data_IF_483532303226
#
_entry.id   IF_483532303226
#
_cell.length_a   1.000
_cell.length_b   1.000
_cell.length_c   1.000
_cell.angle_alpha   90.00
_cell.angle_beta   90.00
_cell.angle_gamma   90.00
#
_symmetry.space_group_name_H-M   'P 1'
#
loop_
_entity.id
_entity.type
_entity.pdbx_description
1 polymer ?
#
# COMPACT_ATOMS: atom_id res chain seq x y z
N UNK A 1 -4.64 -21.88 -0.63
CA UNK A 1 -3.93 -21.85 0.06
C UNK A 1 -3.07 -20.29 0.60
N UNK A 2 -3.22 -20.04 1.62
CA UNK A 2 -3.49 -18.45 2.03
C UNK A 2 -1.98 -18.07 1.53
N UNK A 3 -1.85 -17.21 0.65
CA UNK A 3 -0.73 -16.41 0.75
C UNK A 3 -0.58 -15.36 1.96
N UNK A 4 0.38 -16.11 3.19
CA UNK A 4 0.83 -14.79 4.13
C UNK A 4 0.22 -13.45 3.87
N UNK A 5 -0.69 -13.12 4.42
CA UNK A 5 -0.86 -12.02 3.89
C UNK A 5 0.26 -10.71 3.92
N UNK A 6 -0.10 -9.85 2.87
CA UNK A 6 0.98 -8.33 3.23
C UNK A 6 0.06 -7.73 4.42
N UNK A 7 1.04 -7.59 5.39
CA UNK A 7 0.70 -7.42 7.07
C UNK A 7 0.44 -5.62 6.31
N UNK A 8 0.89 -4.97 5.37
CA UNK A 8 0.92 -3.27 5.52
C UNK A 8 -0.69 -3.34 4.81
N UNK A 9 -1.40 -4.23 4.08
CA UNK A 9 -2.90 -4.41 3.82
C UNK A 9 -3.47 -4.19 4.49
N UNK A 10 -3.20 -5.71 5.43
CA UNK A 10 -4.19 -5.98 6.25
C UNK A 10 -4.68 -4.98 7.66
N UNK A 11 -3.20 -4.32 7.98
CA UNK A 11 -3.02 -2.87 8.91
C UNK A 11 -4.03 -1.84 8.34
N UNK A 12 -3.63 -1.65 6.89
CA UNK A 12 -4.53 -0.73 6.23
C UNK A 12 -6.46 -0.95 6.89
N UNK A 13 -6.57 -2.11 6.29
CA UNK A 13 -8.04 -2.59 6.53
C UNK A 13 -8.66 -2.45 7.78
N UNK A 14 -7.58 -2.85 8.62
CA UNK A 14 -8.00 -2.79 9.59
C UNK A 14 -8.16 -1.45 10.73
N UNK A 15 -7.10 -0.45 10.67
CA UNK A 15 -7.22 0.85 10.82
C UNK A 15 -8.52 1.35 9.73
N UNK A 16 -9.07 1.52 9.10
CA UNK A 16 -9.57 2.05 8.11
C UNK A 16 -10.79 1.54 8.99
N UNK A 17 -11.15 0.53 9.10
CA UNK A 17 -12.41 -0.08 9.66
C UNK A 17 -12.52 0.29 11.08
N UNK A 18 -11.26 0.71 11.90
CA UNK A 18 -10.98 1.20 13.29
C UNK A 18 -12.13 2.54 12.95
N UNK A 19 -11.04 3.44 11.91
CA UNK A 19 -11.99 4.92 12.25
C UNK A 19 -13.28 4.83 11.93
N UNK A 20 -13.80 3.61 10.02
CA UNK A 20 -15.00 3.70 9.96
C UNK A 20 -16.15 3.49 11.16
N UNK A 21 -15.81 2.93 12.08
CA UNK A 21 -16.92 2.54 13.70
C UNK A 21 -16.72 3.77 14.51
N UNK A 22 -15.74 5.03 14.48
CA UNK A 22 -15.87 6.02 15.43
C UNK A 22 -16.84 6.63 14.48
N UNK A 23 -16.46 7.09 13.22
CA UNK A 23 -17.48 8.16 12.47
C UNK A 23 -18.81 7.06 11.97
N UNK A 24 -19.26 5.95 12.60
CA UNK A 24 -20.84 5.13 12.79
C UNK A 24 -21.29 6.17 13.56
N UNK A 25 -20.54 5.13 15.05
CA UNK A 25 -20.76 6.12 16.43
C UNK A 25 -21.20 7.77 16.26
N UNK A 26 -20.63 8.38 15.58
CA UNK A 26 -20.57 9.85 15.19
C UNK A 26 -21.79 10.09 14.43
N UNK A 27 -22.00 9.29 13.40
CA UNK A 27 -22.91 9.87 12.42
C UNK A 27 -24.32 9.68 13.14
N UNK A 28 -24.35 8.71 14.11
CA UNK A 28 -26.21 8.67 14.98
C UNK A 28 -26.54 10.30 15.68
N UNK A 29 -24.72 10.53 16.34
CA UNK A 29 -25.13 11.93 17.21
C UNK A 29 -25.18 12.90 15.81
N UNK A 30 -24.55 13.24 14.87
CA UNK A 30 -24.83 14.40 14.11
C UNK A 30 -24.66 13.53 11.89
N UNK A 31 -25.91 14.06 11.61
CA UNK A 31 -26.20 13.32 10.49
C UNK A 31 -25.49 13.47 9.64
N UNK A 32 -24.80 14.69 9.37
CA UNK A 32 -23.81 15.52 8.19
C UNK A 32 -22.48 13.92 8.05
N UNK A 33 -22.05 13.30 9.23
CA UNK A 33 -21.22 12.26 9.11
C UNK A 33 -21.80 11.26 8.29
N UNK A 34 -22.62 10.63 7.64
CA UNK A 34 -23.57 9.79 7.01
C UNK A 34 -22.87 9.67 5.70
N UNK A 35 -22.78 10.71 4.80
CA UNK A 35 -22.07 10.81 3.74
C UNK A 35 -20.93 10.29 3.92
N UNK A 36 -20.17 10.52 4.41
CA UNK A 36 -18.78 10.41 4.96
C UNK A 36 -18.59 8.92 5.17
N UNK A 37 -19.05 8.32 6.01
CA UNK A 37 -18.97 6.78 6.48
C UNK A 37 -19.63 6.01 5.17
N UNK A 38 -20.47 6.48 4.24
CA UNK A 38 -20.54 5.85 3.28
C UNK A 38 -19.51 5.92 2.38
N UNK A 39 -18.56 7.01 2.13
CA UNK A 39 -17.38 7.22 1.08
C UNK A 39 -16.77 6.36 1.39
N UNK A 40 -16.11 6.38 2.62
CA UNK A 40 -15.19 5.26 3.52
C UNK A 40 -15.84 3.99 3.32
N UNK A 41 -16.82 3.62 3.60
CA UNK A 41 -17.18 2.38 3.47
C UNK A 41 -16.54 1.46 1.63
N UNK A 42 -17.39 2.30 0.66
CA UNK A 42 -17.44 2.33 -0.45
C UNK A 42 -15.62 1.86 -0.56
N UNK A 43 -14.53 2.61 -0.36
CA UNK A 43 -13.03 3.03 -0.52
C UNK A 43 -12.48 1.67 0.47
N UNK A 44 -13.39 1.18 1.45
CA UNK A 44 -13.28 -0.11 1.97
C UNK A 44 -13.63 -1.69 1.56
N UNK A 45 -14.85 -1.46 0.87
CA UNK A 45 -15.09 -2.26 0.39
C UNK A 45 -13.93 -2.36 -1.29
N UNK A 46 -13.92 -1.46 -1.91
CA UNK A 46 -12.45 -1.64 -2.98
C UNK A 46 -11.44 -2.13 -2.41
N UNK A 47 -10.97 -1.66 -1.50
CA UNK A 47 -9.73 -1.92 -0.99
C UNK A 47 -9.62 -3.54 -0.89
N UNK A 48 -10.73 -3.81 -0.27
CA UNK A 48 -11.50 -5.21 0.41
C UNK A 48 -11.46 -6.50 -0.79
N UNK A 49 -11.62 -5.49 -2.30
CA UNK A 49 -11.22 -6.73 -3.68
C UNK A 49 -10.03 -6.89 -3.92
N UNK A 50 -9.21 -6.07 -3.54
CA UNK A 50 -8.12 -6.20 -4.38
C UNK A 50 -6.85 -7.15 -3.57
N UNK A 51 -6.23 -8.15 -4.58
CA UNK A 51 -5.38 -8.83 -3.69
C UNK A 51 -4.16 -8.22 -3.95
N UNK A 52 -3.59 -8.60 -2.42
CA UNK A 52 -2.00 -7.92 -2.11
C UNK A 52 -1.18 -8.18 -2.77
N UNK A 53 0.07 -7.65 -3.19
CA UNK A 53 1.00 -7.98 -3.80
C UNK A 53 1.94 -8.45 -3.01
N UNK A 54 2.91 -9.69 -3.15
CA UNK A 54 3.78 -10.33 -2.50
C UNK A 54 5.13 -9.75 -1.85
N UNK A 55 5.42 -8.61 -3.30
CA UNK A 55 6.96 -7.76 -2.98
C UNK A 55 6.29 -5.99 -2.88
N UNK A 56 6.23 -5.58 -1.33
CA UNK A 56 5.94 -4.20 -1.19
C UNK A 56 6.70 -3.58 -1.61
N UNK A 57 6.76 -2.55 -2.35
CA UNK A 57 7.31 -1.39 -2.37
C UNK A 57 7.34 -0.24 -1.52
N UNK A 58 8.27 0.43 -2.05
CA UNK A 58 8.64 1.70 -1.20
C UNK A 58 7.67 2.89 -1.12
N UNK A 59 6.97 3.12 -2.96
CA UNK A 59 5.89 3.93 -2.75
C UNK A 59 4.56 3.44 -2.00
N UNK A 60 4.26 2.04 -1.98
CA UNK A 60 3.07 1.21 -1.31
C UNK A 60 3.26 1.77 0.13
N UNK A 61 4.53 2.18 0.96
CA UNK A 61 4.93 2.63 1.80
C UNK A 61 4.68 3.50 2.36
N UNK A 62 4.47 4.26 1.28
CA UNK A 62 4.78 5.96 1.15
C UNK A 62 3.60 6.35 0.94
N UNK A 63 2.51 5.80 0.45
CA UNK A 63 1.12 6.13 0.74
C UNK A 63 0.51 5.42 1.75
N UNK A 64 1.30 4.45 2.13
CA UNK A 64 0.37 3.81 3.21
C UNK A 64 0.36 4.72 4.55
N UNK A 65 2.04 5.66 4.80
CA UNK A 65 1.97 6.52 5.96
C UNK A 65 1.19 7.69 5.67
N UNK A 66 0.87 8.01 3.94
CA UNK A 66 0.24 9.40 3.79
C UNK A 66 -1.74 8.95 4.32
N UNK A 67 -2.05 7.80 4.06
CA UNK A 67 -3.10 7.46 4.43
C UNK A 67 -3.40 7.36 5.99
N UNK A 68 -2.68 6.97 6.59
CA UNK A 68 -2.60 6.83 7.84
C UNK A 68 -2.97 7.95 8.68
N UNK A 69 -1.76 8.75 8.08
CA UNK A 69 -1.84 10.15 8.40
C UNK A 69 -3.62 11.04 8.60
N UNK A 70 -3.50 10.60 7.41
CA UNK A 70 -5.35 11.33 7.32
C UNK A 70 -6.37 10.29 8.00
N UNK A 71 -6.21 9.97 8.54
CA UNK A 71 -6.79 8.69 9.20
C UNK A 71 -6.98 9.13 10.70
N UNK A 72 -6.00 9.26 11.09
CA UNK A 72 -5.24 10.00 12.80
C UNK A 72 -5.96 11.40 12.47
N UNK A 73 -5.95 12.21 11.49
CA UNK A 73 -6.09 13.37 11.62
C UNK A 73 -7.79 13.81 11.09
N UNK A 74 -8.32 12.80 11.07
CA UNK A 74 -9.76 12.74 10.62
C UNK A 74 -10.43 12.06 12.20
N UNK A 75 -9.67 11.21 12.81
CA UNK A 75 -10.21 10.91 14.22
C UNK A 75 -10.23 12.14 15.26
N UNK A 76 -9.09 12.69 15.29
CA UNK A 76 -9.36 14.27 15.86
C UNK A 76 -9.65 15.31 15.63
N UNK A 77 -10.37 15.30 14.37
CA UNK A 77 -11.39 16.31 14.05
C UNK A 77 -12.93 16.13 14.23
N UNK A 78 -13.26 14.55 13.92
CA UNK A 78 -14.08 13.99 14.48
C UNK A 78 -14.69 14.01 16.03
N UNK A 79 -13.67 13.66 17.16
CA UNK A 79 -13.57 13.95 18.59
C UNK A 79 -13.93 15.45 18.71
N UNK A 80 -13.61 16.75 17.95
CA UNK A 80 -13.48 18.37 18.57
C UNK A 80 -14.55 18.82 17.91
N UNK A 81 -15.18 19.60 19.39
CA UNK A 81 -16.56 20.18 18.71
C UNK A 81 -16.65 20.80 17.95
N UNK A 82 -15.39 21.38 17.60
CA UNK A 82 -15.15 23.55 17.21
C UNK A 82 -14.64 23.24 15.74
N UNK A 83 -14.78 22.43 15.41
CA UNK A 83 -14.31 22.33 14.05
C UNK A 83 -14.84 22.65 12.48
N UNK A 84 -14.29 22.93 11.64
CA UNK A 84 -15.31 23.05 10.58
C UNK A 84 -15.72 22.01 9.50
N UNK A 85 -16.62 22.37 9.44
CA UNK A 85 -17.13 20.95 7.93
C UNK A 85 -16.07 20.76 6.90
N UNK A 86 -15.62 22.35 6.57
CA UNK A 86 -14.75 22.43 5.64
C UNK A 86 -13.47 21.63 5.89
N UNK A 87 -12.71 21.74 6.88
CA UNK A 87 -11.45 21.07 7.21
C UNK A 87 -11.49 19.71 6.90
N UNK A 88 -12.77 19.10 7.76
CA UNK A 88 -13.02 17.99 7.99
C UNK A 88 -13.41 17.16 6.23
N UNK A 89 -14.03 17.94 5.15
CA UNK A 89 -14.15 17.55 3.91
C UNK A 89 -12.86 17.39 3.43
N UNK A 90 -11.59 18.48 3.49
CA UNK A 90 -10.64 18.49 2.98
C UNK A 90 -9.90 17.67 3.48
N UNK A 91 -9.12 16.91 4.50
CA UNK A 91 -9.21 15.65 4.93
C UNK A 91 -9.64 14.16 4.08
N UNK A 92 -10.72 14.35 3.98
CA UNK A 92 -11.59 13.17 3.60
C UNK A 92 -11.14 13.40 2.29
N UNK A 93 -11.16 14.62 1.50
CA UNK A 93 -10.45 14.31 0.02
C UNK A 93 -9.66 14.10 -0.25
N UNK A 94 -8.75 14.28 0.49
CA UNK A 94 -7.28 13.79 0.09
C UNK A 94 -6.47 12.50 0.71
N UNK A 95 -7.51 11.90 2.01
CA UNK A 95 -7.66 10.57 2.38
C UNK A 95 -8.11 10.02 0.71
N UNK A 96 -9.79 10.22 -0.11
CA UNK A 96 -10.23 9.31 -0.97
C UNK A 96 -8.96 9.40 -2.01
N UNK A 97 -8.66 10.32 -2.19
CA UNK A 97 -7.33 10.14 -3.33
C UNK A 97 -6.06 9.43 -2.79
N UNK A 98 -5.77 9.54 -1.68
CA UNK A 98 -4.74 8.29 -1.25
C UNK A 98 -4.73 7.19 -1.48
N UNK A 99 -6.37 6.68 -0.65
CA UNK A 99 -6.39 5.07 -0.95
C UNK A 99 -6.91 4.50 -2.23
N UNK A 100 -7.37 5.61 -3.53
CA UNK A 100 -7.51 5.43 -4.42
C UNK A 100 -6.18 5.41 -5.75
N UNK A 101 -5.00 5.98 -5.40
CA UNK A 101 -4.05 6.04 -5.71
C UNK A 101 -2.95 4.62 -5.32
N UNK A 102 -3.26 4.43 -3.74
CA UNK A 102 -3.06 2.94 -3.30
C UNK A 102 -3.23 1.96 -3.71
N UNK A 103 -5.05 1.88 -4.20
CA UNK A 103 -5.57 1.04 -4.83
C UNK A 103 -4.94 0.15 -6.09
N UNK A 104 -4.62 1.64 -6.81
CA UNK A 104 -4.43 1.51 -8.21
C UNK A 104 -2.51 0.76 -8.37
N UNK A 105 -2.25 2.21 -7.63
CA UNK A 105 -0.85 0.88 -7.23
C UNK A 105 -0.87 -0.45 -7.17
N UNK A 106 -1.27 -1.22 -6.35
CA UNK A 106 -1.80 -2.57 -5.50
C UNK A 106 -1.98 -3.21 -7.32
N UNK A 107 -3.38 -2.78 -7.88
CA UNK A 107 -3.85 -3.27 -9.20
C UNK A 107 -2.50 -3.56 -10.25
N UNK A 108 -1.64 -2.85 -10.43
CA UNK A 108 -0.48 -2.34 -11.20
C UNK A 108 0.61 -3.42 -10.84
N UNK A 109 1.01 -3.15 -9.47
CA UNK A 109 1.85 -4.37 -8.79
C UNK A 109 1.58 -5.44 -8.96
N UNK A 110 0.35 -6.31 -8.98
CA UNK A 110 0.23 -7.23 -8.98
C UNK A 110 0.35 -8.18 -10.10
N UNK A 111 -0.33 -7.47 -11.20
CA UNK A 111 -0.38 -7.53 -12.57
C UNK A 111 1.42 -7.87 -12.94
N UNK A 112 2.08 -6.87 -12.71
CA UNK A 112 3.58 -6.82 -12.78
C UNK A 112 4.41 -7.88 -12.50
N UNK A 113 3.95 -8.17 -10.94
CA UNK A 113 4.38 -9.46 -10.59
C UNK A 113 3.41 -10.50 -11.00
N UNK A 114 2.68 -10.74 -11.25
CA UNK A 114 2.54 -11.71 -12.02
C UNK A 114 3.31 -12.19 -13.08
N UNK A 115 3.08 -10.91 -14.24
CA UNK A 115 3.70 -11.16 -15.53
C UNK A 115 5.59 -11.90 -15.17
N UNK A 116 6.59 -11.02 -14.20
CA UNK A 116 7.61 -11.11 -13.35
C UNK A 116 7.54 -12.60 -13.32
N UNK A 117 6.74 -13.35 -11.97
CA UNK A 117 6.49 -14.58 -11.84
C UNK A 117 6.33 -15.76 -12.74
N UNK A 118 5.85 -15.26 -13.95
CA UNK A 118 5.19 -16.25 -14.83
C UNK A 118 5.61 -16.42 -16.02
N UNK A 119 6.78 -15.37 -16.58
CA UNK A 119 7.61 -14.99 -17.67
C UNK A 119 8.52 -16.10 -17.89
N UNK A 120 9.14 -16.62 -16.97
CA UNK A 120 10.34 -16.97 -17.08
C UNK A 120 10.17 -18.84 -17.10
N UNK A 121 8.86 -19.10 -16.32
CA UNK A 121 8.10 -20.37 -16.56
C UNK A 121 7.45 -20.72 -18.34
N UNK A 122 7.03 -19.79 -18.59
CA UNK A 122 6.28 -20.41 -20.15
C UNK A 122 7.92 -20.11 -20.92
N UNK A 123 8.63 -18.77 -21.12
CA UNK A 123 9.92 -18.75 -21.66
C UNK A 123 10.28 -20.34 -21.72
N UNK A 124 10.78 -20.62 -20.78
CA UNK A 124 11.65 -21.87 -20.43
C UNK A 124 10.93 -23.16 -21.03
N UNK A 125 10.00 -23.22 -20.94
CA UNK A 125 8.33 -23.98 -21.63
C UNK A 125 9.08 -24.02 -22.64
N UNK A 126 8.13 -22.87 -24.15
CA UNK A 126 8.38 -22.81 -25.08
C UNK A 126 10.48 -22.82 -25.75
N UNK A 127 11.42 -22.66 -24.65
CA UNK A 127 12.53 -23.25 -25.49
C UNK A 127 12.52 -24.95 -24.83
N UNK A 128 12.18 -25.54 -24.48
CA UNK A 128 11.84 -26.61 -24.36
C UNK A 128 11.08 -27.47 -25.43
N UNK A 129 9.84 -26.97 -26.13
CA UNK A 129 9.44 -27.40 -27.02
C UNK A 129 10.30 -26.77 -28.26
N UNK A 130 10.74 -25.97 -28.39
CA UNK A 130 11.97 -25.47 -29.73
C UNK A 130 13.22 -26.34 -29.99
N UNK A 131 13.77 -26.88 -28.54
CA UNK A 131 14.76 -27.74 -28.25
C UNK A 131 14.42 -29.17 -28.58
N UNK A 132 12.96 -29.93 -28.63
CA UNK A 132 12.82 -31.09 -29.04
C UNK A 132 12.34 -30.87 -30.19
N UNK A 133 12.12 -29.87 -31.45
CA UNK A 133 12.36 -29.99 -32.81
C UNK A 133 13.31 -29.86 -33.34
N UNK A 134 14.72 -29.41 -33.03
CA UNK A 134 15.77 -28.39 -33.39
C UNK A 134 16.86 -29.97 -33.26
N UNK A 135 17.12 -30.30 -32.02
CA UNK A 135 18.45 -30.97 -31.28
C UNK A 135 18.02 -32.85 -31.55
N UNK A 136 17.02 -33.16 -32.16
CA UNK A 136 16.90 -34.46 -32.03
C UNK A 136 17.83 -35.16 -33.08
N UNK A 137 19.23 -35.50 -32.67
CA UNK A 137 20.01 -36.32 -33.84
C UNK A 137 20.08 -37.73 -33.37
N UNK A 138 19.68 -38.31 -32.28
CA UNK A 138 19.64 -39.70 -32.27
C UNK A 138 18.20 -40.02 -31.26
N UNK A 139 17.99 -41.40 -31.18
CA UNK A 139 16.59 -41.78 -30.20
C UNK A 139 16.85 -41.42 -28.42
N UNK A 140 17.90 -41.50 -28.21
CA UNK A 140 18.02 -41.35 -26.59
C UNK A 140 18.26 -39.53 -26.30
N UNK A 141 18.49 -38.81 -27.37
CA UNK A 141 18.45 -37.22 -27.13
C UNK A 141 16.92 -37.14 -27.53
N UNK A 142 15.91 -37.71 -28.14
CA UNK A 142 14.76 -37.26 -28.38
C UNK A 142 13.65 -37.58 -27.37
N UNK A 143 14.10 -38.94 -26.69
CA UNK A 143 13.83 -39.38 -25.42
C UNK A 143 14.04 -38.19 -24.31
N UNK A 144 15.08 -37.84 -24.09
CA UNK A 144 15.56 -37.16 -23.08
C UNK A 144 14.44 -35.54 -23.25
N UNK A 145 14.81 -35.18 -24.18
CA UNK A 145 13.81 -33.52 -24.71
C UNK A 145 12.71 -33.86 -24.59
N UNK A 146 12.24 -34.76 -24.74
CA UNK A 146 10.48 -35.39 -24.56
C UNK A 146 10.16 -35.24 -23.21
N UNK A 147 11.06 -35.97 -22.10
CA UNK A 147 11.03 -35.63 -20.92
C UNK A 147 11.20 -34.36 -20.61
N UNK A 148 12.04 -33.45 -20.72
CA UNK A 148 12.53 -32.32 -20.41
C UNK A 148 11.30 -31.78 -20.48
N UNK A 149 10.77 -31.74 -21.69
CA UNK A 149 9.55 -31.07 -22.10
C UNK A 149 8.14 -31.35 -21.26
N UNK A 150 8.17 -32.64 -21.02
CA UNK A 150 7.06 -32.85 -20.22
C UNK A 150 7.27 -32.38 -18.75
N UNK A 151 7.95 -32.41 -17.95
CA UNK A 151 8.74 -31.69 -16.57
C UNK A 151 8.68 -29.65 -17.09
N UNK A 152 8.11 -29.67 -17.99
CA UNK A 152 8.54 -28.19 -18.25
C UNK A 152 6.55 -28.21 -18.41
N UNK A 153 6.06 -28.88 -19.16
CA UNK A 153 4.51 -29.09 -19.29
C UNK A 153 4.08 -29.16 -17.71
N UNK A 154 4.50 -30.16 -17.03
CA UNK A 154 3.92 -30.03 -15.45
C UNK A 154 4.55 -29.04 -14.87
N UNK A 155 5.56 -27.76 -15.18
CA UNK A 155 5.74 -26.92 -14.36
C UNK A 155 4.28 -25.77 -14.50
N UNK A 156 4.13 -25.33 -15.91
CA UNK A 156 3.12 -24.42 -16.39
C UNK A 156 1.50 -24.84 -15.75
N UNK A 157 1.34 -25.81 -15.56
CA UNK A 157 0.19 -26.44 -14.58
C UNK A 157 0.04 -26.02 -12.94
N UNK A 158 1.63 -26.55 -12.68
CA UNK A 158 1.92 -26.13 -11.60
C UNK A 158 2.17 -24.80 -10.96
N UNK A 159 2.63 -23.88 -12.09
CA UNK A 159 2.65 -21.99 -11.80
C UNK A 159 1.16 -22.04 -11.66
N UNK A 160 -0.03 -22.58 -11.79
CA UNK A 160 -1.14 -21.97 -11.62
C UNK A 160 -1.82 -22.52 -10.43
N UNK A 161 -1.05 -23.19 -9.85
CA UNK A 161 -1.23 -23.78 -8.31
C UNK A 161 -0.49 -23.33 -7.07
N UNK A 162 0.88 -23.37 -7.45
CA UNK A 162 1.99 -23.40 -6.48
C UNK A 162 3.35 -22.57 -7.21
N UNK A 163 4.03 -21.71 -7.31
CA UNK A 163 5.09 -21.32 -7.97
C UNK A 163 6.17 -21.89 -7.51
N UNK A 164 6.35 -21.92 -6.05
CA UNK A 164 7.26 -22.49 -6.00
C UNK A 164 8.18 -24.12 -6.20
N UNK A 165 6.82 -24.66 -6.78
CA UNK A 165 7.01 -26.03 -7.41
C UNK A 165 7.00 -25.96 -8.84
N UNK A 166 6.88 -25.03 -9.24
CA UNK A 166 6.61 -24.83 -10.58
C UNK A 166 8.22 -24.55 -10.82
N UNK A 167 8.97 -23.68 -10.29
CA UNK A 167 10.74 -23.42 -10.37
C UNK A 167 11.40 -24.40 -9.93
N UNK A 168 10.55 -25.25 -8.95
CA UNK A 168 11.75 -26.41 -8.53
C UNK A 168 11.69 -27.55 -9.93
N UNK A 169 10.62 -27.52 -10.31
CA UNK A 169 10.75 -28.03 -11.98
C UNK A 169 11.70 -28.24 -13.00
N UNK A 170 11.34 -26.44 -13.20
CA UNK A 170 12.55 -25.65 -14.28
C UNK A 170 13.37 -26.40 -13.77
N UNK A 171 13.83 -25.79 -12.68
CA UNK A 171 15.23 -26.56 -11.92
C UNK A 171 15.63 -27.96 -12.53
N UNK A 172 15.13 -28.57 -12.22
CA UNK A 172 14.87 -29.96 -12.08
C UNK A 172 15.22 -30.36 -13.57
N UNK A 173 14.19 -29.53 -14.54
CA UNK A 173 14.47 -30.11 -16.06
C UNK A 173 15.53 -29.42 -16.53
N UNK A 174 16.11 -28.57 -16.56
CA UNK A 174 17.27 -27.89 -17.00
C UNK A 174 18.52 -27.91 -16.47
N UNK A 175 18.86 -28.97 -14.98
CA UNK A 175 19.85 -30.11 -14.71
C UNK A 175 19.69 -31.18 -15.68
N UNK A 176 18.57 -31.46 -15.50
CA UNK A 176 18.33 -32.96 -16.95
C UNK A 176 19.04 -32.68 -18.04
N UNK A 177 18.47 -31.41 -18.36
CA UNK A 177 18.91 -31.16 -20.18
C UNK A 177 20.47 -30.71 -20.02
N UNK A 178 21.19 -30.44 -19.17
CA UNK A 178 22.54 -29.66 -18.91
C UNK A 178 23.45 -31.16 -18.66
N UNK A 179 22.98 -32.09 -17.91
CA UNK A 179 23.20 -33.37 -17.79
C UNK A 179 23.17 -34.46 -19.33
N UNK A 180 22.42 -34.13 -19.98
CA UNK A 180 22.01 -34.88 -21.14
C UNK A 180 23.18 -34.52 -22.04
N UNK A 181 23.59 -33.34 -22.58
CA UNK A 181 24.25 -32.33 -23.40
C UNK A 181 25.71 -33.32 -22.77
N UNK A 182 26.06 -33.19 -21.42
CA UNK A 182 27.03 -34.04 -21.27
C UNK A 182 27.33 -35.58 -21.41
N UNK A 183 26.55 -36.22 -21.59
CA UNK A 183 26.30 -37.63 -21.65
C UNK A 183 26.44 -38.04 -23.19
N UNK A 184 25.67 -37.21 -23.70
CA UNK A 184 24.85 -37.56 -25.22
C UNK A 184 26.16 -37.11 -26.39
N UNK A 185 27.05 -36.01 -25.91
CA UNK A 185 27.93 -35.08 -26.75
C UNK A 185 28.91 -35.25 -26.65
N UNK A 186 29.75 -36.07 -28.20
CA UNK A 186 31.52 -36.32 -27.90
C UNK A 186 32.33 -35.47 -28.51
N UNK A 187 31.44 -34.39 -28.74
CA UNK A 187 31.97 -32.81 -29.66
C UNK A 187 31.57 -31.64 -29.43
N UNK A 188 32.25 -30.61 -28.78
CA UNK A 188 31.90 -29.63 -28.42
C UNK A 188 31.73 -29.06 -30.01
N UNK A 189 30.51 -28.56 -30.28
CA UNK A 189 29.79 -27.69 -31.14
C UNK A 189 29.39 -26.27 -31.16
N UNK A 190 29.54 -25.37 -31.82
CA UNK A 190 28.93 -24.01 -31.32
C UNK A 190 27.32 -24.06 -30.70
N UNK A 191 26.44 -24.87 -31.80
CA UNK A 191 24.84 -25.19 -31.20
C UNK A 191 24.84 -25.68 -29.44
N UNK A 192 25.64 -27.11 -29.73
CA UNK A 192 25.87 -27.41 -28.31
C UNK A 192 26.19 -26.48 -27.29
N UNK A 193 26.73 -25.54 -27.04
CA UNK A 193 27.57 -24.09 -26.25
C UNK A 193 26.52 -23.52 -26.02
N UNK A 194 25.73 -23.14 -27.15
CA UNK A 194 24.15 -21.77 -27.17
C UNK A 194 23.19 -22.69 -26.28
N UNK A 195 23.14 -23.88 -26.64
CA UNK A 195 22.00 -24.68 -25.85
C UNK A 195 22.45 -25.04 -24.31
N UNK A 196 23.45 -25.27 -23.87
CA UNK A 196 24.27 -25.39 -22.52
C UNK A 196 24.24 -23.81 -22.09
N UNK A 197 24.59 -23.09 -22.30
CA UNK A 197 23.84 -21.46 -22.00
C UNK A 197 22.31 -21.07 -22.02
N UNK A 198 22.06 -21.61 -22.78
CA UNK A 198 20.46 -21.21 -22.39
C UNK A 198 19.61 -22.28 -20.96
N UNK A 199 20.39 -23.03 -21.25
CA UNK A 199 20.05 -24.00 -19.79
C UNK A 199 20.28 -23.34 -18.61
N UNK A 200 21.80 -22.80 -18.30
CA UNK A 200 22.30 -21.96 -17.29
C UNK A 200 21.35 -20.69 -17.19
N UNK A 201 21.62 -20.19 -18.04
CA UNK A 201 20.33 -19.24 -18.16
C UNK A 201 18.93 -19.34 -17.31
N UNK A 202 18.50 -20.38 -17.77
CA UNK A 202 16.83 -21.10 -17.31
C UNK A 202 17.26 -21.26 -15.86
N UNK A 203 18.70 -21.83 -15.22
CA UNK A 203 18.71 -22.56 -14.29
C UNK A 203 18.83 -21.20 -13.15
N UNK A 204 19.63 -20.25 -13.98
CA UNK A 204 20.12 -18.88 -13.19
C UNK A 204 18.68 -18.15 -12.13
N UNK A 205 17.70 -17.71 -13.82
CA UNK A 205 16.64 -17.23 -13.47
C UNK A 205 15.68 -18.04 -12.45
N UNK A 206 15.72 -19.07 -12.89
CA UNK A 206 14.25 -19.98 -11.62
C UNK A 206 15.33 -20.15 -10.25
N UNK A 207 16.35 -20.28 -10.43
CA UNK A 207 17.21 -19.80 -8.87
C UNK A 207 16.65 -18.72 -7.93
N UNK A 208 16.96 -17.13 -9.07
CA UNK A 208 16.50 -16.09 -8.62
C UNK A 208 15.43 -16.08 -8.10
N UNK A 209 14.06 -16.14 -9.12
CA UNK A 209 12.54 -16.00 -8.83
C UNK A 209 12.42 -17.12 -7.30
N UNK A 210 12.95 -18.26 -7.53
CA UNK A 210 12.64 -19.21 -6.11
C UNK A 210 13.21 -18.53 -5.07
N UNK A 211 14.77 -17.70 -5.07
CA UNK A 211 14.59 -17.50 -4.01
C UNK A 211 13.87 -16.38 -3.51
N UNK A 212 13.54 -15.49 -4.69
CA UNK A 212 12.60 -14.00 -3.76
C UNK A 212 11.61 -14.60 -3.36
N UNK A 213 10.77 -15.40 -4.22
CA UNK A 213 9.72 -15.92 -3.64
C UNK A 213 9.77 -16.85 -1.77
N UNK A 214 11.07 -17.18 -1.47
CA UNK A 214 11.56 -17.44 -0.34
C UNK A 214 11.61 -16.44 0.79
N UNK A 215 12.44 -15.59 0.01
CA UNK A 215 12.68 -14.34 1.08
C UNK A 215 11.32 -13.34 1.28
N UNK A 216 10.34 -13.41 -0.19
CA UNK A 216 8.76 -12.64 0.39
C UNK A 216 7.68 -13.18 1.53
N UNK A 217 8.27 -15.27 1.40
CA UNK A 217 7.37 -15.33 2.70
C UNK A 217 8.42 -15.87 3.70
N UNK A 218 9.64 -15.38 4.21
CA UNK A 218 10.75 -15.08 5.45
C UNK A 218 9.97 -14.98 6.19
N UNK A 219 10.06 -15.35 7.34
CA UNK A 219 9.82 -14.60 8.91
C UNK A 219 10.56 -13.37 8.59
N UNK A 220 11.91 -12.82 8.72
CA UNK A 220 12.42 -11.84 8.64
C UNK A 220 12.04 -10.92 7.98
N UNK A 221 11.90 -11.07 6.57
CA UNK A 221 11.39 -9.90 5.98
C UNK A 221 9.69 -9.17 6.55
N UNK A 222 9.03 -10.70 6.83
CA UNK A 222 7.96 -10.16 7.40
C UNK A 222 7.93 -9.38 8.47
N UNK A 223 8.89 -9.52 9.63
CA UNK A 223 9.29 -9.20 10.71
C UNK A 223 9.60 -7.30 10.18
N UNK A 224 10.47 -7.51 9.27
CA UNK A 224 11.15 -6.26 8.69
C UNK A 224 9.80 -4.96 8.52
N UNK A 225 8.87 -5.88 7.53
CA UNK A 225 7.87 -5.14 7.35
C UNK A 225 6.85 -4.71 8.67
N UNK A 226 6.68 -5.56 9.59
CA UNK A 226 6.25 -5.36 10.54
C UNK A 226 6.45 -3.92 11.50
N UNK A 227 8.04 -4.06 11.69
CA UNK A 227 8.83 -2.42 12.37
C UNK A 227 8.55 -1.44 11.51
N UNK A 228 8.50 -1.71 10.20
CA UNK A 228 8.10 -0.10 9.10
C UNK A 228 6.60 0.18 9.82
N UNK A 229 5.97 -0.74 9.94
CA UNK A 229 4.87 -0.69 9.78
C UNK A 229 4.52 0.04 11.41
N UNK A 230 4.89 -0.71 12.64
CA UNK A 230 5.10 0.17 13.62
C UNK A 230 5.48 1.66 14.02
N UNK A 231 6.77 1.38 13.36
CA UNK A 231 7.35 2.78 13.21
C UNK A 231 6.81 4.10 12.64
N UNK A 232 5.67 4.11 11.70
CA UNK A 232 4.67 4.75 10.94
C UNK A 232 3.71 4.93 11.48
N UNK A 233 3.11 3.90 12.20
CA UNK A 233 2.09 4.34 13.08
C UNK A 233 2.28 4.78 14.12
N UNK A 234 3.80 4.79 15.11
CA UNK A 234 3.99 5.31 16.18
C UNK A 234 4.66 7.18 15.71
N UNK A 235 5.05 7.13 14.83
CA UNK A 235 5.31 8.40 14.42
C UNK A 235 4.00 9.29 13.71
N UNK A 236 3.14 8.98 13.18
CA UNK A 236 2.00 9.21 12.74
C UNK A 236 1.12 9.58 13.79
N UNK A 237 1.00 9.10 15.05
CA UNK A 237 -0.06 9.17 16.18
C UNK A 237 1.08 10.81 16.43
N UNK A 238 2.17 10.32 17.10
CA UNK A 238 2.93 11.39 18.06
C UNK A 238 2.89 12.92 16.83
N UNK A 239 3.09 12.85 15.56
CA UNK A 239 2.91 14.29 14.55
C UNK A 239 1.31 14.87 15.43
N UNK A 240 0.54 13.86 14.90
CA UNK A 240 -0.56 14.86 14.91
C UNK A 240 -1.08 14.76 16.50
N UNK A 241 -0.83 14.37 17.57
CA UNK A 241 -0.74 14.61 18.98
C UNK A 241 0.01 16.15 19.07
N UNK A 242 1.34 16.38 18.68
CA UNK A 242 1.81 17.55 18.90
C UNK A 242 1.32 18.40 17.91
N UNK A 243 0.89 18.34 17.00
CA UNK A 243 -0.02 19.49 16.25
C UNK A 243 -1.31 19.73 16.62
N UNK A 244 -1.91 18.62 17.29
CA UNK A 244 -3.12 19.76 18.58
C UNK A 244 -2.75 20.17 18.99
N UNK A 245 -1.67 19.95 20.08
CA UNK A 245 -1.20 20.80 21.24
C UNK A 245 -0.55 22.50 20.63
N UNK A 246 -0.31 22.22 19.58
CA UNK A 246 0.56 23.54 19.25
C UNK A 246 -0.50 24.59 18.45
N UNK A 247 -1.77 24.00 17.86
CA UNK A 247 -2.72 24.73 17.68
C UNK A 247 -4.05 25.32 18.82
N UNK A 248 -3.87 24.26 19.44
CA UNK A 248 -4.23 24.90 20.94
C UNK A 248 -3.97 25.75 21.78
N UNK A 249 -2.45 25.75 21.92
CA UNK A 249 -2.08 26.57 22.55
C UNK A 249 -2.16 27.46 21.62
N UNK A 250 -1.72 28.01 20.37
CA UNK A 250 -1.56 29.18 19.43
C UNK A 250 -3.08 30.04 19.87
N UNK A 251 -4.00 28.95 19.34
CA UNK A 251 -5.37 29.75 19.29
C UNK A 251 -5.89 29.74 20.68
N UNK A 252 -5.43 29.65 22.10
CA UNK A 252 -5.74 30.05 23.31
C UNK A 252 -4.89 31.29 23.38
N UNK A 253 -4.07 31.08 23.06
CA UNK A 253 -3.18 32.57 23.08
C UNK A 253 -3.66 33.64 22.62
N UNK A 254 -4.25 33.67 21.18
CA UNK A 254 -5.00 34.62 20.35
C UNK A 254 -6.44 35.01 21.05
N UNK A 255 -6.93 33.97 21.64
CA UNK A 255 -8.28 34.47 21.91
C UNK A 255 -8.25 34.65 23.17
N UNK A 256 -6.74 34.69 24.34
CA UNK A 256 -6.13 35.05 25.52
C UNK A 256 -6.48 36.76 25.69
N UNK A 257 -5.71 36.73 24.34
CA UNK A 257 -5.02 38.31 24.07
C UNK A 257 -6.50 38.87 23.40
N UNK A 258 -7.17 38.36 22.43
CA UNK A 258 -8.35 39.20 21.64
C UNK A 258 -9.22 39.28 22.62
N UNK A 259 -9.62 38.63 24.08
CA UNK A 259 -10.21 38.85 24.92
C UNK A 259 -10.04 39.88 26.14
N UNK A 260 -8.15 40.02 26.12
CA UNK A 260 -8.28 41.34 26.82
C UNK A 260 -7.99 42.90 26.17
N UNK A 261 -7.66 42.73 25.06
CA UNK A 261 -8.28 43.70 23.68
C UNK A 261 -9.92 44.19 24.14
N UNK A 262 -10.46 43.33 24.05
CA UNK A 262 -12.02 43.57 23.75
C UNK A 262 -12.34 44.25 25.61
N UNK A 263 -11.50 43.62 26.63
CA UNK A 263 -12.15 44.31 27.80
C UNK A 263 -11.36 45.33 27.50
N UNK A 264 -9.89 45.78 27.63
CA UNK A 264 -9.69 47.01 27.45
C UNK A 264 -10.41 48.24 26.56
N UNK A 265 -11.59 47.97 25.64
CA UNK A 265 -11.99 48.69 24.76
C UNK A 265 -13.44 48.69 25.02
N UNK A 266 -14.19 48.07 25.69
CA UNK A 266 -15.32 47.79 25.98
C UNK A 266 -15.78 47.06 27.37
N UNK A 267 -14.72 47.25 28.51
CA UNK A 267 -15.06 47.22 29.90
C UNK A 267 -15.06 46.05 30.34
N UNK A 268 -16.64 46.30 31.13
CA UNK A 268 -16.92 44.76 31.68
C UNK A 268 -18.05 43.71 30.79
N UNK A 269 -18.77 44.52 29.38
CA UNK A 269 -19.51 43.73 28.60
C UNK A 269 -18.20 43.64 27.48
N UNK A 270 -16.77 43.62 27.69
CA UNK A 270 -16.36 43.25 26.52
C UNK A 270 -16.26 41.56 26.24
N UNK A 271 -16.44 40.74 27.26
CA UNK A 271 -16.22 39.42 26.96
C UNK A 271 -17.60 38.68 26.72
N UNK A 272 -18.86 39.50 26.82
CA UNK A 272 -19.98 38.92 26.18
C UNK A 272 -20.30 39.48 24.81
N UNK A 273 -19.22 40.74 24.60
CA UNK A 273 -19.44 40.93 23.43
C UNK A 273 -18.73 40.36 22.21
N UNK A 274 -17.36 39.50 22.90
CA UNK A 274 -16.44 38.95 22.38
C UNK A 274 -16.96 37.95 21.71
N UNK A 275 -17.85 36.98 22.78
CA UNK A 275 -18.80 35.52 22.71
C UNK A 275 -19.47 35.66 22.16
N UNK A 276 -20.25 36.91 21.82
CA UNK A 276 -21.87 37.65 20.79
C UNK A 276 -20.97 37.07 19.23
N UNK A 277 -20.11 37.87 18.87
CA UNK A 277 -19.17 38.58 17.71
C UNK A 277 -18.71 37.04 17.51
N UNK A 278 -17.75 36.36 18.18
CA UNK A 278 -17.13 35.11 17.74
C UNK A 278 -18.54 34.47 17.45
N UNK A 279 -19.41 33.95 18.22
CA UNK A 279 -20.41 33.39 17.77
C UNK A 279 -21.60 33.30 16.59
N UNK A 280 -21.24 34.69 15.82
CA UNK A 280 -22.16 35.49 14.78
C UNK A 280 -20.79 34.99 13.28
N UNK A 281 -19.90 34.75 13.62
CA UNK A 281 -18.74 34.76 12.60
C UNK A 281 -19.10 33.06 12.42
N UNK A 282 -18.81 32.43 13.82
CA UNK A 282 -19.16 30.83 13.28
C UNK A 282 -20.05 30.18 12.70
N UNK A 283 -21.43 31.28 13.05
CA UNK A 283 -22.55 30.51 12.56
C UNK A 283 -22.51 31.48 11.04
N UNK A 284 -21.75 31.94 10.51
CA UNK A 284 -21.56 32.19 8.84
C UNK A 284 -20.84 31.69 8.81
N UNK A 285 -20.14 30.60 9.48
CA UNK A 285 -19.44 29.77 8.41
C UNK A 285 -17.81 29.66 8.52
N UNK A 286 -17.40 30.77 9.46
CA UNK A 286 -15.92 31.00 9.48
C UNK A 286 -15.31 29.68 10.86
N UNK A 287 -13.99 29.44 10.54
CA UNK A 287 -13.62 28.47 11.58
C UNK A 287 -13.04 29.05 12.84
N UNK A 288 -12.98 28.69 13.89
CA UNK A 288 -12.92 29.66 15.29
C UNK A 288 -11.50 30.23 15.09
N UNK A 289 -10.45 29.48 14.74
CA UNK A 289 -9.12 30.46 14.26
C UNK A 289 -9.53 31.29 13.08
N UNK A 290 -9.93 31.51 12.48
CA UNK A 290 -10.45 32.52 11.11
C UNK A 290 -10.95 33.60 11.78
N UNK A 291 -12.31 33.26 12.93
CA UNK A 291 -13.04 33.91 13.12
C UNK A 291 -12.22 34.81 14.42
N UNK A 292 -11.15 34.72 15.10
CA UNK A 292 -10.11 35.36 15.92
C UNK A 292 -9.69 35.77 15.41
N UNK A 293 -8.78 35.58 13.86
CA UNK A 293 -8.10 36.09 13.25
C UNK A 293 -8.76 37.82 13.18
N UNK A 294 -10.36 37.20 12.52
CA UNK A 294 -11.10 38.68 11.60
C UNK A 294 -11.09 39.70 12.60
N UNK A 295 -11.56 39.34 14.04
CA UNK A 295 -11.72 39.66 15.04
C UNK A 295 -10.70 40.79 15.71
N UNK A 296 -9.57 40.07 15.57
CA UNK A 296 -8.13 40.81 15.93
C UNK A 296 -7.82 41.58 14.88
N UNK A 297 -8.00 41.42 13.69
CA UNK A 297 -7.51 42.29 12.42
C UNK A 297 -8.40 43.95 12.41
N UNK A 298 -9.70 43.41 12.72
CA UNK A 298 -11.37 44.79 12.92
C UNK A 298 -10.73 45.40 14.28
N UNK A 299 -9.83 45.14 15.35
CA UNK A 299 -9.09 45.59 16.16
C UNK A 299 -8.32 46.30 15.86
N UNK A 300 -7.29 45.76 14.91
CA UNK A 300 -6.17 46.61 14.95
C UNK A 300 -5.65 48.18 13.93
N UNK A 301 -7.56 47.83 12.82
CA UNK A 301 -7.41 48.98 12.02
C UNK A 301 -8.32 50.45 12.34
N UNK A 302 -8.48 50.11 14.21
CA UNK A 302 -9.36 50.94 14.47
C UNK A 302 -8.14 51.86 15.64
#
# INVERSE_FOLDING_TARGET
MEINNNKLHQMLKKRLLEVLKILQDKSREQPMFNQLVQKLKNEYEELSKVSPTPIISKYQVDLFMHIIKYLEELVKLVNNKEISTEEINVVIRDLDRSIKDYISVLKKDMLRSKIMFHSPIYLAFIIYLINLIITSNTQGQLIINTIITLIGGIALVLSMIRLDYAYVAILASAIIGLFSLSYFINKLTSQNLYIAMIYILIIISATTYFQLLKTTRSKTYQDRIQTIISNIMDLTKKLSENKSQTITEKTSELMDKLLEKYREIYGVDGEALLKYKLNVLIMHGYSREEAIKKLFNELSEK
#
